data_IF_357316392726
#
_entry.id   IF_357316392726
#
_cell.length_a   1.000
_cell.length_b   1.000
_cell.length_c   1.000
_cell.angle_alpha   90.00
_cell.angle_beta   90.00
_cell.angle_gamma   90.00
#
_symmetry.space_group_name_H-M   'P 1'
#
loop_
_entity.id
_entity.type
_entity.pdbx_description
1 polymer ?
#
# COMPACT_ATOMS: atom_id res chain seq x y z
N UNK A 1 -0.84 -17.37 5.74
CA UNK A 1 0.37 -16.66 6.09
C UNK A 1 -0.23 -15.20 5.51
N UNK A 2 -0.52 -14.58 6.50
CA UNK A 2 -0.37 -12.84 5.63
C UNK A 2 0.69 -12.58 5.18
N UNK A 3 0.02 -11.64 3.99
CA UNK A 3 1.04 -10.87 2.90
C UNK A 3 1.17 -9.30 4.02
N UNK A 4 2.67 -9.07 3.99
CA UNK A 4 2.49 -7.72 5.05
C UNK A 4 2.25 -6.60 4.34
N UNK A 5 2.54 -6.61 3.19
CA UNK A 5 2.30 -5.52 2.44
C UNK A 5 0.56 -5.33 2.44
N UNK A 6 -0.31 -6.41 2.61
CA UNK A 6 -1.38 -6.70 2.17
C UNK A 6 -2.19 -5.69 3.82
N UNK A 7 -1.54 -6.53 4.34
CA UNK A 7 -1.91 -5.28 5.95
C UNK A 7 -1.36 -3.87 6.16
N UNK A 8 -0.25 -3.45 5.24
CA UNK A 8 -0.17 -1.86 4.70
C UNK A 8 -1.14 -1.49 4.42
N UNK A 9 -1.39 -2.05 2.97
CA UNK A 9 -2.68 -1.79 2.17
C UNK A 9 -3.80 -1.13 2.89
N UNK A 10 -4.41 -2.07 4.07
CA UNK A 10 -5.58 -2.15 4.82
C UNK A 10 -5.23 -1.02 5.98
N UNK A 11 -4.33 -1.12 6.41
CA UNK A 11 -3.83 0.33 7.70
C UNK A 11 -3.72 1.09 7.07
N UNK A 12 -3.44 2.22 5.71
CA UNK A 12 -3.29 2.95 5.03
C UNK A 12 -4.41 3.18 4.39
N UNK A 13 -5.74 2.26 3.60
CA UNK A 13 -7.00 2.61 3.39
C UNK A 13 -7.55 3.21 4.34
N UNK A 14 -7.38 2.21 5.55
CA UNK A 14 -8.38 2.79 6.69
C UNK A 14 -8.37 4.37 7.12
N UNK A 15 -7.05 4.73 6.85
CA UNK A 15 -6.20 5.35 7.63
C UNK A 15 -6.60 6.90 6.74
N UNK A 16 -6.19 6.73 5.37
CA UNK A 16 -6.61 7.74 4.66
C UNK A 16 -7.97 8.13 4.03
N UNK A 17 -8.46 7.29 4.74
CA UNK A 17 -10.58 7.28 3.93
C UNK A 17 -11.15 7.18 5.01
N UNK A 18 -11.01 7.60 6.39
CA UNK A 18 -11.60 7.74 7.21
C UNK A 18 -11.03 9.00 8.45
N UNK A 19 -10.47 9.62 7.74
CA UNK A 19 -9.38 11.06 8.25
C UNK A 19 -9.31 10.20 9.64
N UNK A 20 -8.54 9.17 10.06
CA UNK A 20 -7.94 8.69 11.19
C UNK A 20 -7.26 8.12 11.61
N UNK A 21 -6.24 8.25 12.88
CA UNK A 21 -5.02 7.63 13.00
C UNK A 21 -4.31 6.58 12.69
N UNK A 22 -3.33 6.50 11.91
CA UNK A 22 -3.02 5.33 11.11
C UNK A 22 -2.68 4.06 12.68
N UNK A 23 -3.63 3.20 12.59
CA UNK A 23 -3.50 2.26 13.29
C UNK A 23 -3.22 0.82 12.79
N UNK A 24 -2.02 0.02 12.86
CA UNK A 24 -1.86 -1.12 12.43
C UNK A 24 -2.88 -2.51 12.78
N UNK A 25 -3.82 -2.81 12.48
CA UNK A 25 -4.17 -3.80 13.15
C UNK A 25 -3.11 -4.86 13.70
N UNK A 26 -3.67 -6.08 14.61
CA UNK A 26 -2.78 -6.97 15.48
C UNK A 26 -3.18 -8.07 14.16
N UNK A 27 -2.33 -8.74 13.54
CA UNK A 27 -2.27 -9.95 12.82
C UNK A 27 -1.15 -11.16 13.24
N UNK A 28 -2.04 -11.91 13.58
CA UNK A 28 -1.70 -12.89 14.27
C UNK A 28 -0.52 -14.22 13.72
N UNK A 29 -0.42 -13.80 12.27
CA UNK A 29 0.55 -14.81 11.15
C UNK A 29 1.61 -13.79 10.67
N UNK A 30 1.51 -12.65 11.49
CA UNK A 30 2.91 -12.11 10.57
C UNK A 30 4.09 -12.46 11.97
N UNK A 31 5.43 -12.82 10.81
CA UNK A 31 6.24 -12.92 11.71
C UNK A 31 6.91 -11.34 12.91
N UNK A 32 7.76 -11.84 13.24
CA UNK A 32 8.05 -10.46 14.10
C UNK A 32 9.35 -9.73 13.16
N UNK A 33 9.38 -9.49 12.30
CA UNK A 33 10.33 -9.00 11.49
C UNK A 33 9.61 -8.71 10.26
N UNK A 34 8.27 -8.82 10.23
CA UNK A 34 7.40 -8.22 9.12
C UNK A 34 6.65 -7.04 10.39
N UNK A 35 6.53 -7.38 11.34
CA UNK A 35 5.63 -5.89 12.35
C UNK A 35 6.53 -4.93 11.80
N UNK A 36 7.64 -4.58 12.34
CA UNK A 36 8.92 -3.61 11.88
C UNK A 36 8.71 -2.77 10.26
N UNK A 37 8.59 -3.87 9.23
CA UNK A 37 8.51 -3.51 8.06
C UNK A 37 7.15 -2.91 7.80
N UNK A 38 6.32 -3.58 7.91
CA UNK A 38 4.64 -2.57 8.00
C UNK A 38 4.69 -1.34 8.65
N UNK A 39 5.08 -0.92 9.54
CA UNK A 39 5.15 -0.15 10.66
C UNK A 39 5.96 1.16 9.77
N UNK A 40 7.34 0.69 9.13
CA UNK A 40 7.69 1.31 8.61
C UNK A 40 7.53 1.78 7.34
N UNK A 41 6.53 0.86 6.51
CA UNK A 41 6.32 1.41 5.08
C UNK A 41 5.13 2.40 5.57
N UNK A 42 4.52 1.93 6.27
CA UNK A 42 2.91 2.88 6.46
C UNK A 42 3.68 3.98 7.04
N UNK A 43 4.45 4.47 7.74
CA UNK A 43 4.85 5.92 8.46
C UNK A 43 5.46 6.29 7.03
N UNK A 44 6.37 5.88 6.59
CA UNK A 44 6.79 6.66 5.67
C UNK A 44 5.97 7.09 4.24
N UNK A 45 4.91 6.04 3.84
CA UNK A 45 4.01 6.43 2.87
C UNK A 45 3.32 8.01 3.51
N UNK A 46 2.99 7.82 4.90
CA UNK A 46 2.31 8.81 5.65
C UNK A 46 3.31 10.05 5.44
N UNK A 47 4.40 10.28 5.87
CA UNK A 47 5.43 11.03 5.97
C UNK A 47 5.77 11.56 5.26
N UNK A 48 5.82 11.23 3.90
CA UNK A 48 6.25 11.75 2.37
C UNK A 48 4.56 11.71 1.72
N UNK A 49 3.73 11.96 2.12
CA UNK A 49 2.06 11.44 1.02
C UNK A 49 2.18 13.08 0.11
N UNK A 50 2.19 13.87 0.70
CA UNK A 50 2.33 14.95 -0.63
C UNK A 50 3.35 15.06 -1.97
N UNK A 51 4.41 14.28 -1.08
CA UNK A 51 5.51 14.13 -2.48
C UNK A 51 5.20 13.39 -3.61
N UNK A 52 4.43 12.26 -2.52
CA UNK A 52 4.43 10.98 -3.23
C UNK A 52 3.27 11.34 -4.35
N UNK A 53 2.09 11.80 -3.55
CA UNK A 53 0.83 12.67 -4.44
C UNK A 53 0.91 13.39 -5.19
N UNK A 54 2.10 14.05 -5.76
CA UNK A 54 2.57 15.04 -6.50
C UNK A 54 3.23 14.00 -7.92
N UNK A 55 4.16 13.05 -7.47
CA UNK A 55 4.70 12.07 -8.35
C UNK A 55 3.41 11.48 -8.88
N UNK A 56 2.59 10.73 -8.32
CA UNK A 56 1.70 10.05 -8.79
C UNK A 56 0.73 10.84 -9.77
N UNK A 57 0.47 12.11 -9.69
CA UNK A 57 -0.49 13.04 -10.16
C UNK A 57 0.53 13.42 -11.86
N UNK A 58 1.54 13.39 -11.70
CA UNK A 58 1.52 13.70 -12.96
C UNK A 58 2.15 12.73 -13.62
N UNK A 59 1.89 10.97 -13.58
CA UNK A 59 1.65 9.83 -14.59
C UNK A 59 0.75 9.69 -14.45
N UNK A 60 -0.45 9.74 -13.43
CA UNK A 60 -2.01 9.87 -13.63
C UNK A 60 -2.33 10.71 -13.97
N UNK A 61 -2.70 11.42 -15.28
CA UNK A 61 -3.32 12.14 -15.74
C UNK A 61 -5.05 12.25 -15.57
N UNK A 62 -5.31 11.58 -15.54
CA UNK A 62 -6.91 11.53 -15.27
C UNK A 62 -7.16 10.87 -14.07
N UNK A 63 -8.27 11.47 -13.44
CA UNK A 63 -8.54 11.01 -12.08
C UNK A 63 -8.91 9.46 -11.65
N UNK A 64 -8.31 8.94 -11.04
CA UNK A 64 -8.75 7.35 -10.69
C UNK A 64 -10.22 7.73 -10.81
N UNK A 65 -11.12 6.59 -11.36
CA UNK A 65 -12.47 6.38 -10.85
C UNK A 65 -12.43 5.77 -9.35
N UNK A 66 -13.50 5.69 -8.75
CA UNK A 66 -13.93 5.27 -7.27
C UNK A 66 -13.75 3.83 -7.38
N UNK A 67 -13.83 3.33 -8.12
CA UNK A 67 -13.56 1.64 -7.73
C UNK A 67 -11.86 1.23 -8.44
N UNK A 68 -11.49 2.37 -9.01
CA UNK A 68 -9.62 2.37 -8.58
C UNK A 68 -9.03 2.96 -7.65
N UNK A 69 -9.77 3.08 -6.64
CA UNK A 69 -9.33 3.88 -5.36
C UNK A 69 -7.94 2.82 -4.80
N UNK A 70 -8.22 1.44 -5.00
CA UNK A 70 -7.59 0.34 -4.33
C UNK A 70 -6.37 0.68 -5.10
N UNK A 71 -6.41 0.75 -6.33
CA UNK A 71 -5.21 0.78 -7.01
C UNK A 71 -4.33 1.95 -6.77
N UNK A 72 -4.53 3.03 -6.42
CA UNK A 72 -3.71 4.08 -6.19
C UNK A 72 -3.46 4.02 -4.53
N UNK A 73 -4.02 3.22 -3.63
CA UNK A 73 -3.45 3.15 -2.18
C UNK A 73 -2.31 2.03 -2.90
N UNK A 74 -2.29 0.79 -3.37
CA UNK A 74 -1.47 0.00 -3.77
C UNK A 74 -0.22 0.74 -4.40
N UNK A 75 -0.53 2.05 -5.65
CA UNK A 75 0.59 2.75 -5.96
C UNK A 75 1.58 3.57 -5.03
N UNK A 76 0.53 4.24 -3.82
CA UNK A 76 1.08 5.04 -2.86
C UNK A 76 2.57 4.06 -2.55
N UNK A 77 2.19 2.74 -1.94
CA UNK A 77 2.77 2.18 -0.96
C UNK A 77 3.80 1.38 -2.24
N UNK A 78 3.71 0.79 -3.01
CA UNK A 78 4.74 0.46 -4.24
C UNK A 78 5.67 1.73 -4.17
N UNK A 79 5.39 3.12 -4.19
CA UNK A 79 6.30 3.70 -4.79
C UNK A 79 6.97 4.09 -3.27
N UNK A 80 6.29 4.60 -2.25
CA UNK A 80 6.90 4.60 -1.01
C UNK A 80 8.08 3.89 -1.30
N UNK A 81 7.67 2.36 -1.28
CA UNK A 81 8.94 0.77 -1.45
C UNK A 81 9.81 1.30 -2.02
N UNK A 82 9.84 1.83 -3.45
CA UNK A 82 10.88 1.88 -4.13
C UNK A 82 11.54 3.32 -4.03
N UNK A 83 11.32 3.94 -3.57
CA UNK A 83 11.81 5.67 -3.58
C UNK A 83 12.97 5.53 -1.84
N UNK A 84 11.98 5.02 -1.06
CA UNK A 84 12.46 5.26 0.59
C UNK A 84 13.29 4.05 1.09
N UNK A 85 12.66 2.69 0.37
CA UNK A 85 12.97 1.27 1.37
C UNK A 85 13.80 0.66 0.21
N UNK A 86 14.51 -0.50 0.95
CA UNK A 86 15.44 -1.15 0.34
C UNK A 86 15.48 -2.06 -0.49
N UNK A 87 14.61 -2.54 -0.10
CA UNK A 87 13.67 -3.77 -1.37
C UNK A 87 13.92 -3.55 -2.53
N UNK A 88 14.69 -4.70 -3.44
CA UNK A 88 15.01 -4.59 -5.25
C UNK A 88 13.56 -3.91 -5.60
N UNK A 89 13.85 -3.58 -6.95
CA UNK A 89 12.66 -2.85 -7.69
C UNK A 89 11.74 -4.23 -8.36
N UNK A 90 12.64 -4.88 -8.48
CA UNK A 90 11.76 -6.24 -9.25
C UNK A 90 10.98 -7.01 -8.49
N UNK A 91 11.45 -7.15 -7.01
CA UNK A 91 10.66 -7.98 -5.59
C UNK A 91 9.48 -7.32 -5.43
N UNK A 92 9.68 -5.25 -5.49
CA UNK A 92 8.31 -4.04 -5.09
C UNK A 92 7.36 -4.63 -6.47
N UNK A 93 7.88 -4.80 -7.29
CA UNK A 93 6.83 -4.64 -8.78
C UNK A 93 5.92 -5.70 -8.41
N UNK A 94 7.04 -6.96 -8.60
CA UNK A 94 6.20 -8.03 -8.29
C UNK A 94 5.31 -8.13 -7.36
N UNK A 95 5.55 -8.27 -6.39
CA UNK A 95 4.63 -7.97 -4.89
C UNK A 95 3.21 -7.30 -4.82
N UNK A 96 3.53 -6.03 -5.48
CA UNK A 96 2.63 -5.16 -5.62
C UNK A 96 1.56 -5.86 -6.94
N UNK A 97 1.96 -6.48 -8.05
CA UNK A 97 1.57 -6.59 -9.35
C UNK A 97 0.44 -8.12 -8.56
N UNK A 98 0.70 -8.57 -7.51
CA UNK A 98 0.49 -9.97 -7.09
C UNK A 98 -0.72 -9.47 -6.26
N UNK A 99 -0.28 -8.59 -5.28
CA UNK A 99 -1.80 -8.39 -4.71
C UNK A 99 -2.84 -7.66 -5.24
N UNK A 100 -1.97 -6.72 -6.25
CA UNK A 100 -3.25 -6.42 -7.23
C UNK A 100 -4.30 -7.32 -7.24
N UNK A 101 -3.58 -8.61 -8.09
CA UNK A 101 -4.29 -9.65 -9.05
C UNK A 101 -5.06 -10.29 -7.69
N UNK A 102 -5.05 -10.37 -6.36
CA UNK A 102 -5.38 -10.76 -5.60
C UNK A 102 -6.77 -10.42 -4.73
N UNK A 103 -6.46 -9.01 -4.96
CA UNK A 103 -7.46 -8.34 -4.62
C UNK A 103 -8.62 -8.16 -5.60
N UNK A 104 -8.68 -7.84 -6.77
CA UNK A 104 -8.76 -7.82 -7.92
C UNK A 104 -9.94 -9.29 -7.76
N UNK A 105 -9.21 -10.18 -7.58
CA UNK A 105 -10.15 -11.92 -7.47
C UNK A 105 -11.23 -11.43 -6.47
N UNK A 106 -11.24 -11.30 -5.22
CA UNK A 106 -12.12 -11.04 -4.48
C UNK A 106 -12.74 -9.91 -4.65
N UNK A 107 -12.79 -9.03 -5.58
CA UNK A 107 -14.14 -8.17 -6.36
C UNK A 107 -14.91 -9.36 -6.93
N UNK A 108 -14.03 -9.73 -7.80
CA UNK A 108 -14.92 -10.40 -8.73
C UNK A 108 -15.64 -11.77 -8.39
N UNK A 109 -15.31 -12.59 -7.61
CA UNK A 109 -16.14 -13.26 -6.32
C UNK A 109 -17.27 -13.33 -5.64
N UNK A 110 -17.30 -11.42 -5.27
CA UNK A 110 -18.34 -10.99 -4.53
C UNK A 110 -19.39 -10.47 -5.41
#
# INVERSE_FOLDING_TARGET
>A
MSDPRELAFSAIKNSLSQRGFLTIPAADNLSAADIPFVNMLCLTAVRNLTGIQLILKDFLRKKLPPKARDAWYLLLLGTTELLYMRTPDYAVINSYVNLAKKLTDRYVAN
#
